data_IF_070478416043
#
_entry.id   IF_070478416043
#
_cell.length_a   1.000
_cell.length_b   1.000
_cell.length_c   1.000
_cell.angle_alpha   90.00
_cell.angle_beta   90.00
_cell.angle_gamma   90.00
#
_symmetry.space_group_name_H-M   'P 1'
#
loop_
_entity.id
_entity.type
_entity.pdbx_description
1 polymer ?
#
# COMPACT_ATOMS: atom_id res chain seq x y z
N UNK A 1 31.14 10.45 -8.66
CA UNK A 1 30.54 10.93 -6.89
C UNK A 1 30.84 9.70 -6.43
N UNK A 2 31.95 9.48 -5.30
CA UNK A 2 31.87 8.09 -4.63
C UNK A 2 30.85 7.31 -3.42
N UNK A 3 31.12 6.31 -3.63
CA UNK A 3 29.76 5.33 -2.69
C UNK A 3 30.26 5.92 -1.47
N UNK A 4 31.23 5.75 -0.71
CA UNK A 4 31.58 6.17 0.22
C UNK A 4 31.11 7.37 1.32
N UNK A 5 31.56 8.50 0.47
CA UNK A 5 30.64 9.86 0.68
C UNK A 5 29.23 10.26 0.57
N UNK A 6 28.33 9.21 -0.28
CA UNK A 6 27.25 9.31 -0.30
C UNK A 6 26.31 8.90 1.18
N UNK A 7 27.75 7.54 1.77
CA UNK A 7 26.81 6.83 2.76
C UNK A 7 27.61 7.45 3.88
N UNK A 8 28.20 8.57 3.86
CA UNK A 8 28.71 9.16 4.95
C UNK A 8 27.97 10.20 5.22
N UNK A 9 27.27 11.13 3.84
CA UNK A 9 26.08 12.22 4.37
C UNK A 9 24.99 11.71 5.07
N UNK A 10 24.51 10.02 4.87
CA UNK A 10 23.44 9.60 5.67
C UNK A 10 23.58 9.60 6.81
N UNK A 11 24.76 9.08 7.31
CA UNK A 11 24.72 9.99 9.11
C UNK A 11 24.92 11.14 9.53
N UNK A 12 24.64 12.13 8.74
CA UNK A 12 24.71 13.34 8.94
C UNK A 12 23.10 13.66 9.32
N UNK A 13 23.69 14.12 11.00
CA UNK A 13 22.44 14.22 11.60
C UNK A 13 21.30 15.70 10.83
N UNK A 14 20.24 15.18 10.32
CA UNK A 14 18.90 16.16 10.12
C UNK A 14 19.48 16.93 8.18
N UNK A 15 20.04 16.14 7.91
CA UNK A 15 20.48 16.26 6.47
C UNK A 15 19.30 15.83 5.76
N UNK A 16 18.60 16.99 4.95
CA UNK A 16 17.53 16.24 3.78
C UNK A 16 17.82 16.95 2.21
N UNK A 17 16.60 17.14 1.22
CA UNK A 17 17.14 16.99 -0.35
C UNK A 17 17.72 18.46 -0.52
N UNK A 18 17.07 19.20 0.66
CA UNK A 18 17.40 20.93 0.68
C UNK A 18 18.79 21.43 0.73
N UNK A 19 18.85 20.78 1.92
CA UNK A 19 20.53 21.01 2.76
C UNK A 19 21.42 20.39 1.67
N UNK A 20 21.15 19.00 1.27
CA UNK A 20 22.06 18.21 -0.03
C UNK A 20 22.41 19.55 -1.07
N UNK A 21 21.38 19.79 -1.91
CA UNK A 21 21.30 21.07 -2.76
C UNK A 21 22.31 22.28 -2.39
N UNK A 22 21.49 22.56 -1.06
CA UNK A 22 22.72 23.54 -1.13
C UNK A 22 24.30 24.04 -0.71
N UNK A 23 24.37 22.58 0.03
CA UNK A 23 26.05 22.21 0.31
C UNK A 23 26.43 21.68 -1.73
N UNK A 24 25.48 21.24 -2.36
CA UNK A 24 26.24 20.89 -3.90
C UNK A 24 26.30 22.10 -4.55
N UNK A 25 25.34 22.90 -4.55
CA UNK A 25 25.58 24.51 -5.03
C UNK A 25 26.72 25.16 -4.25
N UNK A 26 27.21 24.82 -3.02
CA UNK A 26 28.43 25.13 -2.92
C UNK A 26 29.33 25.40 -2.88
N UNK A 27 29.67 23.20 -2.48
CA UNK A 27 31.04 22.84 -2.99
C UNK A 27 31.06 22.13 -3.89
N UNK A 28 30.41 22.01 -5.05
CA UNK A 28 30.30 21.40 -6.44
C UNK A 28 30.23 20.02 -6.29
N UNK A 29 30.03 19.37 -5.76
CA UNK A 29 29.74 17.44 -4.95
C UNK A 29 30.19 17.30 -3.65
N UNK A 30 29.52 16.25 -3.87
CA UNK A 30 29.44 15.66 -2.20
C UNK A 30 31.28 15.43 -1.86
N UNK A 31 32.03 15.03 -2.88
CA UNK A 31 33.55 14.30 -2.40
C UNK A 31 34.08 15.84 -1.96
N UNK A 32 33.84 16.85 -2.34
CA UNK A 32 34.41 18.37 -1.79
C UNK A 32 34.02 18.69 -0.43
N UNK A 33 33.23 18.32 0.27
CA UNK A 33 32.66 18.78 1.51
C UNK A 33 33.79 18.51 2.55
N UNK A 34 34.29 20.10 2.98
CA UNK A 34 35.05 19.94 4.17
C UNK A 34 35.34 19.01 5.19
N UNK A 35 34.18 19.35 5.88
CA UNK A 35 33.75 18.12 7.00
C UNK A 35 33.42 16.85 6.45
N UNK A 36 33.42 16.64 5.66
CA UNK A 36 32.79 15.07 5.34
C UNK A 36 34.08 14.07 5.27
N UNK A 37 35.31 14.38 5.26
CA UNK A 37 36.23 13.37 6.19
C UNK A 37 36.05 13.01 7.47
N UNK A 38 35.68 14.07 8.43
CA UNK A 38 35.97 13.97 9.80
C UNK A 38 34.40 13.40 10.44
N UNK A 39 33.42 13.55 9.30
CA UNK A 39 32.24 12.54 9.75
C UNK A 39 32.16 11.18 9.09
N UNK A 40 33.00 10.79 8.14
CA UNK A 40 33.35 9.62 7.86
C UNK A 40 33.79 8.43 9.06
N UNK A 41 35.19 9.40 9.29
CA UNK A 41 35.84 8.56 10.65
C UNK A 41 35.17 8.12 11.92
N UNK A 42 34.32 9.39 12.23
CA UNK A 42 33.36 9.62 13.10
C UNK A 42 32.24 8.01 12.73
N UNK A 43 31.87 7.36 11.57
CA UNK A 43 31.03 6.45 11.21
C UNK A 43 31.95 5.12 10.89
N UNK A 44 32.96 5.43 10.51
CA UNK A 44 33.56 4.53 9.75
C UNK A 44 33.46 2.80 9.87
N UNK A 45 32.97 2.45 10.83
CA UNK A 45 32.54 0.96 11.30
C UNK A 45 31.10 0.56 10.16
N UNK A 46 29.85 2.01 10.76
CA UNK A 46 29.01 1.87 10.12
C UNK A 46 29.09 1.44 8.70
N UNK A 47 29.90 2.69 7.63
CA UNK A 47 29.90 2.98 6.22
C UNK A 47 30.66 1.53 6.25
N UNK A 48 31.54 0.90 6.59
CA UNK A 48 32.24 -0.10 6.16
C UNK A 48 31.50 -1.67 6.29
N UNK A 49 30.32 -1.50 7.11
CA UNK A 49 29.09 -2.92 6.97
C UNK A 49 28.16 -2.36 6.39
N UNK A 50 27.91 -0.90 5.64
CA UNK A 50 27.09 -0.80 4.92
C UNK A 50 27.78 -1.17 3.25
N UNK A 51 28.82 -1.00 3.13
CA UNK A 51 29.85 -1.19 2.00
C UNK A 51 29.51 -2.90 2.03
N UNK A 52 30.40 -3.60 2.67
CA UNK A 52 30.25 -4.87 3.01
C UNK A 52 28.71 -5.56 2.40
N UNK A 53 27.46 -4.84 3.13
CA UNK A 53 26.09 -5.26 2.99
C UNK A 53 25.86 -4.72 1.40
N UNK A 54 26.60 -3.69 0.52
CA UNK A 54 26.04 -3.54 -0.82
C UNK A 54 27.19 -4.53 -1.57
N UNK A 55 27.71 -5.58 -1.30
CA UNK A 55 28.47 -6.13 -2.00
C UNK A 55 27.33 -7.61 -2.31
N UNK A 56 26.47 -7.35 -1.52
CA UNK A 56 25.21 -8.46 -1.98
C UNK A 56 24.87 -8.59 -2.87
N UNK A 57 24.13 -9.59 -3.75
CA UNK A 57 23.21 -9.55 -4.78
C UNK A 57 22.43 -8.96 -4.24
N UNK A 58 21.57 -8.34 -5.01
CA UNK A 58 20.20 -7.75 -5.02
C UNK A 58 20.19 -6.81 -3.93
N UNK A 59 21.76 -6.02 -3.77
CA UNK A 59 21.56 -4.78 -2.45
C UNK A 59 21.88 -3.71 -2.80
N UNK A 60 21.42 -2.95 -2.77
CA UNK A 60 21.88 -1.37 -4.11
C UNK A 60 21.37 -0.25 -2.94
N UNK A 61 22.13 0.89 -3.31
CA UNK A 61 22.11 2.13 -2.43
C UNK A 61 22.04 3.11 -3.73
N UNK A 62 20.88 3.76 -3.20
CA UNK A 62 20.66 4.70 -4.86
C UNK A 62 20.31 6.32 -4.44
N UNK A 63 21.42 6.78 -4.45
CA UNK A 63 21.69 8.51 -4.40
C UNK A 63 20.88 9.56 -4.69
N UNK A 64 20.16 10.42 -4.30
CA UNK A 64 19.44 11.82 -4.88
C UNK A 64 19.48 12.23 -6.37
N UNK A 65 20.75 12.34 -6.40
CA UNK A 65 21.15 12.87 -7.99
C UNK A 65 21.29 11.60 -9.00
N UNK A 66 21.18 10.36 -8.32
CA UNK A 66 21.33 9.29 -9.31
C UNK A 66 20.44 9.46 -10.51
N UNK A 67 20.28 9.04 -11.61
CA UNK A 67 19.53 8.67 -12.44
C UNK A 67 18.60 7.54 -12.10
N UNK A 68 19.04 6.82 -11.15
CA UNK A 68 18.05 5.64 -10.66
C UNK A 68 17.07 5.89 -9.78
N UNK A 69 17.40 7.23 -8.94
CA UNK A 69 16.73 7.79 -8.15
C UNK A 69 14.93 8.42 -8.52
N UNK A 70 13.79 7.36 -7.88
CA UNK A 70 12.46 7.80 -8.23
C UNK A 70 11.91 9.23 -8.33
N UNK A 71 11.70 9.26 -9.54
CA UNK A 71 11.57 10.66 -10.41
C UNK A 71 10.30 11.50 -8.91
N UNK A 72 9.35 10.68 -8.37
CA UNK A 72 7.88 11.24 -8.19
C UNK A 72 8.89 11.51 -6.57
N UNK A 73 9.60 10.93 -5.90
CA UNK A 73 10.17 10.87 -4.89
C UNK A 73 11.14 11.99 -4.67
N UNK A 74 11.86 12.34 -5.89
CA UNK A 74 12.80 13.78 -5.93
C UNK A 74 12.38 14.50 -5.79
N UNK A 75 10.48 14.89 -6.12
CA UNK A 75 9.50 16.17 -6.26
C UNK A 75 9.12 16.59 -4.75
N UNK A 76 9.47 15.74 -3.47
CA UNK A 76 9.15 16.04 -2.32
C UNK A 76 10.25 16.52 -1.51
N UNK A 77 9.55 17.70 -0.91
CA UNK A 77 10.41 18.81 -0.82
C UNK A 77 11.42 18.18 0.99
N UNK A 78 11.18 17.23 1.17
CA UNK A 78 11.89 16.63 2.14
C UNK A 78 12.31 15.28 1.56
N UNK A 79 12.48 15.08 0.51
CA UNK A 79 12.91 13.51 -0.22
C UNK A 79 14.64 13.19 0.51
N UNK A 80 14.24 11.69 0.81
CA UNK A 80 15.65 10.60 1.49
C UNK A 80 17.29 11.42 0.35
N UNK A 81 18.19 11.55 0.78
CA UNK A 81 19.12 11.74 0.12
C UNK A 81 19.81 10.75 -0.26
N UNK A 82 19.26 9.65 0.03
CA UNK A 82 19.55 7.89 -1.18
C UNK A 82 18.78 7.30 -0.06
N UNK A 83 18.55 6.21 -0.74
CA UNK A 83 17.98 4.57 -0.48
C UNK A 83 18.51 3.61 -0.44
N UNK A 84 18.50 3.11 0.91
CA UNK A 84 18.99 1.66 0.85
C UNK A 84 17.74 0.90 0.34
N UNK A 85 18.40 -0.28 -0.53
CA UNK A 85 17.44 -1.42 -1.49
C UNK A 85 17.66 -2.77 -1.34
N UNK A 86 16.77 -3.31 -1.43
CA UNK A 86 17.21 -4.78 -1.32
C UNK A 86 15.93 -5.69 -2.47
N UNK A 87 16.53 -6.08 -3.28
CA UNK A 87 15.66 -7.08 -4.17
C UNK A 87 15.46 -6.07 -5.56
N UNK A 88 14.71 -5.70 -6.32
CA UNK A 88 14.89 -5.20 -7.62
C UNK A 88 14.65 -3.77 -7.51
N UNK A 89 15.98 -3.02 -7.71
CA UNK A 89 16.01 -1.74 -7.40
C UNK A 89 15.22 -0.75 -9.14
N UNK A 90 14.82 -1.51 -10.08
CA UNK A 90 14.12 -1.00 -11.18
C UNK A 90 12.42 -0.57 -10.31
N UNK A 91 11.86 -1.63 -9.56
CA UNK A 91 10.65 -1.77 -9.33
C UNK A 91 10.02 -0.32 -8.49
N UNK A 92 11.43 0.43 -8.42
CA UNK A 92 11.15 1.62 -7.83
C UNK A 92 10.59 2.94 -8.85
N UNK A 93 10.98 2.70 -10.23
CA UNK A 93 10.65 3.34 -11.42
C UNK A 93 9.72 3.16 -12.00
N UNK A 94 8.69 1.63 -11.47
CA UNK A 94 7.35 1.47 -12.36
C UNK A 94 6.38 2.96 -11.61
N UNK A 95 5.15 2.59 -12.50
CA UNK A 95 3.91 2.86 -11.74
C UNK A 95 3.73 2.74 -10.76
N UNK A 96 3.14 2.95 -9.56
CA UNK A 96 3.23 2.91 -8.18
C UNK A 96 1.81 3.33 -7.63
N UNK A 97 1.02 2.94 -6.52
CA UNK A 97 0.02 2.79 -5.50
C UNK A 97 -0.18 2.72 -4.41
N UNK A 98 0.54 3.31 -3.69
CA UNK A 98 0.32 3.64 -2.30
C UNK A 98 -1.37 2.63 -1.90
N UNK A 99 -1.00 1.60 -0.88
CA UNK A 99 -2.09 0.80 -0.02
C UNK A 99 -1.95 0.51 1.60
N UNK A 100 -2.51 1.72 2.35
CA UNK A 100 -2.49 1.64 3.56
C UNK A 100 -3.57 1.57 4.32
N UNK A 101 -3.85 1.18 5.88
CA UNK A 101 -4.58 1.03 6.45
C UNK A 101 -4.56 0.41 8.24
N UNK A 102 -5.64 0.03 8.95
CA UNK A 102 -5.29 -0.10 10.08
C UNK A 102 -4.34 -1.27 9.97
N UNK A 103 -3.17 -1.22 11.52
CA UNK A 103 -2.57 -2.65 11.93
C UNK A 103 -3.81 -3.35 12.30
N UNK A 104 -4.82 -3.57 12.97
CA UNK A 104 -5.97 -4.63 13.16
C UNK A 104 -6.97 -4.08 12.26
N UNK A 105 -7.07 -4.63 10.90
CA UNK A 105 -8.43 -4.45 10.55
C UNK A 105 -9.43 -5.46 10.62
N UNK A 106 -10.20 -5.56 9.87
CA UNK A 106 -11.38 -6.63 9.98
C UNK A 106 -10.74 -7.08 8.85
N UNK A 107 -11.50 -8.66 8.82
CA UNK A 107 -11.47 -9.83 7.93
C UNK A 107 -11.80 -9.00 6.56
N UNK A 108 -12.51 -8.55 6.26
CA UNK A 108 -13.24 -7.89 4.66
C UNK A 108 -12.35 -6.49 4.82
N UNK A 109 -11.55 -5.58 5.60
CA UNK A 109 -10.32 -4.92 5.13
C UNK A 109 -9.23 -5.52 4.74
N UNK A 110 -9.00 -6.79 5.26
CA UNK A 110 -7.62 -7.60 4.54
C UNK A 110 -8.20 -7.89 3.04
N UNK A 111 -9.20 -8.42 3.34
CA UNK A 111 -9.71 -9.58 1.62
C UNK A 111 -9.75 -8.02 0.71
N UNK A 112 -10.53 -6.62 0.72
CA UNK A 112 -10.42 -5.26 0.16
C UNK A 112 -9.30 -5.14 -0.09
N UNK A 113 -7.68 -5.04 1.10
CA UNK A 113 -6.56 -4.55 0.35
C UNK A 113 -6.00 -5.75 -0.44
N UNK A 114 -5.73 -7.09 -0.04
CA UNK A 114 -5.68 -8.05 -1.25
C UNK A 114 -6.31 -7.71 -2.35
N UNK A 115 -7.24 -7.89 -2.44
CA UNK A 115 -8.50 -7.76 -3.99
C UNK A 115 -8.00 -7.06 -4.17
N UNK A 116 -8.04 -5.90 -4.10
CA UNK A 116 -7.31 -4.46 -4.81
C UNK A 116 -5.66 -4.06 -5.52
N UNK A 117 -5.21 -4.80 -3.99
CA UNK A 117 -3.56 -4.65 -4.58
C UNK A 117 -3.38 -5.81 -5.55
N UNK A 118 -4.18 -6.86 -5.95
CA UNK A 118 -3.80 -8.13 -6.83
C UNK A 118 -4.41 -7.93 -8.49
N UNK A 119 -5.67 -6.93 -8.32
CA UNK A 119 -6.11 -6.16 -9.35
C UNK A 119 -5.27 -5.16 -9.79
N UNK A 120 -4.67 -4.54 -8.81
CA UNK A 120 -3.86 -2.88 -9.56
C UNK A 120 -2.52 -3.88 -10.01
N UNK A 121 -2.15 -5.05 -9.44
CA UNK A 121 -0.85 -4.87 -9.94
C UNK A 121 -0.89 -6.31 -11.34
N UNK A 122 -1.76 -6.87 -11.03
CA UNK A 122 -2.42 -7.60 -13.17
C UNK A 122 -2.05 -6.63 -13.77
N UNK A 123 -2.62 -5.31 -13.48
CA UNK A 123 -3.02 -3.91 -14.18
C UNK A 123 -1.69 -3.39 -14.92
N UNK A 124 -0.61 -3.97 -13.79
CA UNK A 124 0.61 -3.01 -14.41
C UNK A 124 1.09 -2.06 -13.29
N UNK A 125 0.26 -1.84 -12.36
CA UNK A 125 0.69 -1.19 -11.22
C UNK A 125 1.70 -1.95 -10.19
N UNK A 126 2.68 -1.57 -9.13
CA UNK A 126 3.02 -1.37 -8.18
C UNK A 126 2.58 -1.43 -7.42
N UNK A 127 2.56 -2.40 -6.28
CA UNK A 127 2.33 -1.80 -4.55
C UNK A 127 2.60 -1.41 -3.91
N UNK A 128 2.94 -0.08 -3.37
CA UNK A 128 3.21 0.67 -2.41
C UNK A 128 3.21 0.05 -0.85
N UNK A 129 3.90 -0.27 0.30
CA UNK A 129 2.91 -0.01 1.54
C UNK A 129 4.15 -0.05 2.48
N UNK A 130 3.85 0.01 3.81
CA UNK A 130 4.36 0.32 5.52
C UNK A 130 5.21 -1.16 5.72
N UNK A 131 4.91 -1.76 5.20
CA UNK A 131 5.34 -3.45 5.83
C UNK A 131 4.82 -3.74 7.11
N UNK A 132 3.69 -3.07 7.27
CA UNK A 132 3.07 -2.99 9.07
C UNK A 132 2.12 -4.07 8.77
N UNK A 133 1.60 -5.18 9.98
CA UNK A 133 0.76 -6.18 9.94
C UNK A 133 -0.79 -5.27 9.75
N UNK A 134 -1.32 -6.44 9.39
CA UNK A 134 -2.66 -5.66 8.96
C UNK A 134 -3.04 -5.43 7.72
N UNK A 135 -3.22 -4.02 6.90
CA UNK A 135 -3.48 -3.07 5.78
C UNK A 135 -2.66 -3.85 4.94
N UNK A 136 -0.94 -3.20 5.45
CA UNK A 136 -0.21 -3.53 4.79
C UNK A 136 0.37 -4.52 4.20
N UNK A 137 0.69 -5.83 5.19
CA UNK A 137 1.16 -7.38 5.22
C UNK A 137 -0.09 -8.05 4.24
N UNK A 138 -1.42 -7.58 4.16
CA UNK A 138 -2.46 -7.75 2.76
C UNK A 138 -2.37 -7.11 1.71
N UNK A 139 -1.92 -6.32 1.58
CA UNK A 139 -1.78 -5.44 0.03
C UNK A 139 -0.71 -5.84 -0.42
N UNK A 140 0.57 -6.05 0.40
CA UNK A 140 1.73 -6.90 -0.24
C UNK A 140 1.40 -8.64 -0.54
N UNK A 141 0.92 -8.97 0.14
CA UNK A 141 0.24 -10.43 -0.07
C UNK A 141 -0.65 -10.49 -1.18
N UNK A 142 -1.61 -9.72 -1.56
CA UNK A 142 -2.50 -9.30 -2.71
C UNK A 142 -1.32 -8.91 -3.68
N UNK A 143 -0.28 -7.82 -3.61
CA UNK A 143 0.42 -7.61 -4.50
C UNK A 143 1.03 -9.18 -5.58
N UNK A 144 1.74 -10.01 -4.25
CA UNK A 144 2.28 -11.22 -4.91
C UNK A 144 1.27 -12.22 -5.16
N UNK A 145 0.69 -12.55 -5.19
CA UNK A 145 -0.68 -13.00 -5.67
C UNK A 145 -0.95 -13.61 -6.92
N UNK A 146 -0.38 -11.93 -7.88
CA UNK A 146 -0.80 -11.74 -8.84
C UNK A 146 0.39 -12.13 -9.55
N UNK A 147 -0.03 -12.97 -11.18
CA UNK A 147 0.82 -12.79 -11.75
C UNK A 147 1.51 -11.72 -12.38
N UNK A 148 3.25 -12.12 -12.33
CA UNK A 148 3.79 -10.73 -12.30
C UNK A 148 3.92 -9.71 -11.85
N UNK A 149 3.14 -9.68 -10.36
CA UNK A 149 2.88 -8.65 -9.54
C UNK A 149 4.11 -8.14 -9.33
N UNK A 150 4.30 -7.02 -8.84
CA UNK A 150 5.21 -6.07 -8.08
C UNK A 150 4.75 -5.49 -6.70
N UNK A 151 5.78 -5.62 -5.78
CA UNK A 151 5.39 -4.71 -4.88
C UNK A 151 6.69 -3.95 -3.45
N UNK A 152 6.72 -3.15 -3.56
CA UNK A 152 7.41 -1.97 -2.50
C UNK A 152 7.45 -2.23 -1.15
N UNK A 153 7.92 -2.19 -0.62
CA UNK A 153 7.72 -1.99 1.13
C UNK A 153 9.08 -1.37 1.57
N UNK A 154 8.24 0.17 2.01
CA UNK A 154 8.92 1.05 2.72
C UNK A 154 9.25 0.50 3.88
N UNK A 155 10.56 0.46 4.32
CA UNK A 155 10.98 0.13 6.23
C UNK A 155 10.76 1.09 6.24
N UNK A 156 10.52 1.11 7.96
CA UNK A 156 11.26 2.12 9.01
C UNK A 156 11.83 1.68 10.04
N UNK A 157 13.07 0.81 9.75
CA UNK A 157 14.37 0.76 10.79
C UNK A 157 15.43 0.28 8.74
N UNK A 158 16.75 -0.01 9.52
CA UNK A 158 18.20 -0.63 8.32
C UNK A 158 16.50 -1.22 7.74
N UNK A 159 17.82 -2.40 6.71
CA UNK A 159 17.25 -3.02 5.74
C UNK A 159 17.99 -4.85 6.49
N UNK A 160 18.44 -4.19 7.44
CA UNK A 160 19.42 -5.49 8.04
C UNK A 160 18.63 -5.71 9.25
N UNK A 161 17.29 -5.39 9.92
CA UNK A 161 16.26 -5.80 10.89
C UNK A 161 15.09 -5.88 10.45
N UNK A 162 14.54 -7.02 10.11
CA UNK A 162 13.18 -7.42 10.42
C UNK A 162 12.54 -6.72 11.01
N UNK A 163 11.53 -6.20 10.78
CA UNK A 163 10.35 -5.43 11.82
C UNK A 163 9.10 -5.23 10.79
N UNK A 164 7.36 -5.87 11.04
CA UNK A 164 8.12 -6.68 12.41
C UNK A 164 8.40 -7.81 12.52
N UNK A 165 8.81 -8.44 13.02
CA UNK A 165 9.48 -10.64 12.74
C UNK A 165 8.34 -10.92 12.59
N UNK A 166 6.92 -10.82 12.38
CA UNK A 166 6.19 -11.60 12.14
C UNK A 166 6.17 -11.90 10.22
N UNK A 167 6.45 -10.49 9.74
CA UNK A 167 6.40 -10.30 8.07
C UNK A 167 7.80 -10.70 7.63
N UNK A 168 8.79 -11.47 8.12
CA UNK A 168 10.13 -11.66 7.87
C UNK A 168 9.85 -12.41 6.50
N UNK A 169 9.10 -13.35 6.51
CA UNK A 169 8.87 -14.69 5.70
C UNK A 169 7.92 -13.84 3.82
N UNK A 170 7.17 -12.73 4.54
CA UNK A 170 7.16 -11.81 3.46
C UNK A 170 7.94 -10.95 3.20
N UNK A 171 8.72 -10.20 3.95
CA UNK A 171 9.91 -9.75 3.51
C UNK A 171 10.96 -10.02 2.04
N UNK A 172 11.09 -11.58 2.56
CA UNK A 172 11.89 -12.19 1.52
C UNK A 172 10.61 -12.54 0.36
N UNK A 173 9.73 -12.75 0.31
CA UNK A 173 9.20 -13.01 -0.60
C UNK A 173 9.07 -11.65 -1.40
N UNK A 174 8.80 -9.90 -0.91
CA UNK A 174 9.05 -9.15 -1.44
C UNK A 174 10.49 -8.66 -2.37
N UNK A 175 11.70 -8.99 -1.33
CA UNK A 175 12.54 -8.82 -2.23
C UNK A 175 13.02 -9.75 -3.12
N UNK A 176 12.21 -10.94 -3.51
CA UNK A 176 12.55 -11.89 -4.49
C UNK A 176 11.90 -11.02 -5.81
N UNK A 177 10.27 -10.34 -5.64
CA UNK A 177 9.37 -9.81 -6.84
C UNK A 177 9.31 -8.66 -6.62
N UNK A 178 9.99 -7.74 -6.21
CA UNK A 178 9.89 -6.56 -5.86
C UNK A 178 11.05 -6.09 -4.78
N UNK A 179 10.67 -4.96 -4.18
CA UNK A 179 11.73 -4.34 -3.90
C UNK A 179 11.42 -3.62 -2.06
N UNK A 180 12.53 -4.16 -1.05
CA UNK A 180 12.30 -3.00 0.33
C UNK A 180 13.51 -2.08 0.63
N UNK A 181 12.69 -0.73 0.72
CA UNK A 181 13.29 0.13 0.85
C UNK A 181 13.61 0.59 1.80
N UNK A 182 14.30 1.65 2.37
CA UNK A 182 14.51 2.09 3.54
C UNK A 182 15.34 3.61 3.34
N UNK A 183 15.72 4.50 4.04
CA UNK A 183 15.91 6.09 4.06
C UNK A 183 16.89 5.81 5.45
N UNK A 184 16.66 4.78 6.23
CA UNK A 184 17.76 4.74 7.45
C UNK A 184 18.81 4.08 7.28
N UNK A 185 19.93 4.50 7.69
CA UNK A 185 21.55 3.30 7.97
C UNK A 185 20.99 1.74 8.02
N UNK A 186 22.12 0.90 8.30
CA UNK A 186 22.15 -0.19 8.72
C UNK A 186 21.90 -0.28 9.98
N UNK A 187 21.59 -1.07 10.83
CA UNK A 187 21.59 -0.79 12.16
C UNK A 187 20.55 -0.15 12.71
N UNK A 188 19.35 0.70 12.02
CA UNK A 188 18.54 1.70 12.64
C UNK A 188 17.86 1.00 13.18
N UNK A 189 17.45 1.02 14.67
CA UNK A 189 15.97 -0.12 15.20
C UNK A 189 14.97 0.82 14.62
N UNK A 190 13.64 -0.28 15.46
CA UNK A 190 12.20 0.52 15.02
C UNK A 190 12.06 0.90 15.98
N UNK A 191 12.23 2.77 15.75
CA UNK A 191 11.86 3.96 16.84
C UNK A 191 10.80 4.21 16.49
N UNK A 192 9.98 4.73 17.59
CA UNK A 192 8.17 5.21 16.82
C UNK A 192 8.27 6.19 15.87
N UNK A 193 9.33 7.01 16.15
CA UNK A 193 9.84 8.39 15.40
C UNK A 193 9.95 8.13 13.80
N UNK A 194 10.53 7.06 13.43
CA UNK A 194 10.82 6.61 12.12
C UNK A 194 9.38 6.05 11.43
N UNK A 195 8.67 5.95 11.62
CA UNK A 195 7.01 5.06 11.10
C UNK A 195 6.80 6.39 9.98
N UNK A 196 6.28 7.66 11.11
CA UNK A 196 5.43 8.36 10.00
C UNK A 196 6.94 9.16 9.55
N UNK A 197 7.97 9.54 10.16
CA UNK A 197 8.88 9.96 8.89
C UNK A 197 9.08 9.30 7.43
N UNK A 198 8.65 7.52 7.45
CA UNK A 198 8.95 6.95 6.47
C UNK A 198 7.75 7.16 5.85
N UNK A 199 6.48 7.59 6.21
CA UNK A 199 5.03 7.42 5.36
C UNK A 199 5.32 8.56 4.38
N UNK A 200 6.21 9.44 4.51
CA UNK A 200 6.35 10.20 3.53
C UNK A 200 6.82 10.00 1.81
N UNK A 201 7.71 8.64 1.94
CA UNK A 201 8.22 7.88 1.15
C UNK A 201 7.26 7.09 0.46
N UNK A 202 6.55 6.36 1.13
CA UNK A 202 4.89 5.43 0.67
C UNK A 202 4.42 6.24 -0.01
N UNK A 203 3.91 7.58 0.66
CA UNK A 203 3.32 8.68 -0.54
C UNK A 203 4.01 9.14 -1.68
N UNK A 204 5.18 9.41 -1.71
CA UNK A 204 5.70 10.07 -2.32
C UNK A 204 6.56 9.44 -3.56
N UNK A 205 7.06 8.14 -3.48
CA UNK A 205 6.86 6.93 -4.49
C UNK A 205 5.74 6.64 -5.62
N UNK A 206 4.39 7.16 -4.84
CA UNK A 206 2.82 6.58 -5.29
C UNK A 206 2.26 7.76 -6.47
N UNK A 207 1.58 7.28 -7.03
CA UNK A 207 1.02 8.32 -7.78
C UNK A 207 -0.46 8.63 -6.71
N UNK A 208 -0.78 7.93 -5.83
CA UNK A 208 -1.92 7.88 -5.02
C UNK A 208 -1.74 7.03 -3.83
N UNK A 209 -2.75 7.41 -3.01
CA UNK A 209 -2.61 6.64 -1.69
C UNK A 209 -3.66 5.79 -1.61
N UNK A 210 -4.64 4.55 -1.21
CA UNK A 210 -5.67 4.01 -0.96
C UNK A 210 -5.44 3.64 0.57
N UNK A 211 -6.44 4.13 1.22
CA UNK A 211 -7.00 3.93 2.77
C UNK A 211 -8.21 3.40 2.90
N UNK A 212 -7.70 2.09 3.15
CA UNK A 212 -8.98 0.68 2.88
C UNK A 212 -10.10 0.58 4.63
N UNK A 213 -8.75 0.43 5.43
CA UNK A 213 -9.28 0.97 6.71
C UNK A 213 -8.29 2.12 7.71
N UNK A 214 -9.18 2.78 8.57
CA UNK A 214 -8.81 3.61 9.24
C UNK A 214 -9.61 4.00 10.65
N UNK A 215 -9.16 3.99 11.63
CA UNK A 215 -9.77 4.94 13.01
C UNK A 215 -9.33 6.12 12.72
N UNK A 216 -9.92 7.03 13.20
CA UNK A 216 -9.68 8.70 13.36
C UNK A 216 -8.62 9.11 13.45
N UNK A 217 -7.56 8.15 14.89
CA UNK A 217 -6.00 8.47 14.95
C UNK A 217 -5.30 7.67 14.78
N UNK A 218 -5.78 6.79 13.24
CA UNK A 218 -5.03 6.14 12.48
C UNK A 218 -3.65 6.87 11.65
N UNK A 219 -2.54 5.88 12.08
CA UNK A 219 -0.67 6.44 11.61
C UNK A 219 -1.39 6.61 9.87
N UNK A 220 -2.05 5.54 9.17
CA UNK A 220 -2.74 5.39 8.00
C UNK A 220 -2.92 6.73 7.28
N UNK A 221 -3.66 8.15 8.41
CA UNK A 221 -4.56 9.26 8.20
C UNK A 221 -3.10 10.23 7.63
N UNK A 222 -1.49 10.07 8.55
CA UNK A 222 -0.57 10.54 8.18
C UNK A 222 0.03 10.46 7.11
N UNK A 223 -0.17 9.20 6.11
CA UNK A 223 0.02 8.77 5.20
C UNK A 223 -0.55 9.34 3.65
N UNK A 224 -2.04 9.71 3.85
CA UNK A 224 -3.19 9.84 3.49
C UNK A 224 -2.66 11.62 3.13
N UNK A 225 -2.61 12.22 4.46
CA UNK A 225 -2.38 13.76 4.19
C UNK A 225 -1.18 14.24 3.79
N UNK A 226 0.19 13.47 4.03
CA UNK A 226 1.46 13.37 3.16
C UNK A 226 1.03 13.39 1.66
N UNK A 227 0.05 12.30 1.34
CA UNK A 227 -0.05 12.31 -0.20
C UNK A 227 -0.61 13.74 -0.78
N UNK A 228 -1.58 14.21 0.00
CA UNK A 228 -2.25 15.42 -0.48
C UNK A 228 -1.41 16.17 -0.71
N UNK A 229 -0.56 16.40 0.91
CA UNK A 229 0.51 17.86 0.28
C UNK A 229 1.72 17.44 -0.58
N UNK A 230 2.05 16.48 -0.63
CA UNK A 230 2.75 15.84 -2.19
C UNK A 230 2.09 16.46 -3.34
N UNK A 231 0.81 17.30 -3.36
CA UNK A 231 0.19 17.06 -4.91
C UNK A 231 -0.25 15.56 -5.59
N UNK A 232 -0.54 14.38 -4.66
CA UNK A 232 -0.48 12.98 -4.79
C UNK A 232 -2.46 12.82 -4.69
N UNK A 233 -2.86 11.52 -5.49
CA UNK A 233 -3.96 11.32 -5.58
C UNK A 233 -4.46 11.19 -3.85
N UNK A 234 -5.44 10.82 -3.56
CA UNK A 234 -5.59 10.55 -2.11
C UNK A 234 -7.45 9.61 -2.25
N UNK A 235 -7.62 8.03 -2.18
CA UNK A 235 -8.48 7.27 -2.00
C UNK A 235 -9.13 6.80 -0.67
N UNK A 236 -10.20 6.48 -0.66
CA UNK A 236 -10.80 5.79 0.48
C UNK A 236 -11.91 5.15 0.50
N UNK A 237 -11.58 3.62 0.77
CA UNK A 237 -12.85 2.95 0.59
C UNK A 237 -13.78 3.25 1.49
N UNK A 238 -15.12 3.31 1.60
CA UNK A 238 -16.36 3.59 2.51
C UNK A 238 -16.46 2.47 3.30
N UNK A 239 -17.40 2.51 4.34
CA UNK A 239 -17.73 1.36 5.43
C UNK A 239 -18.86 1.57 6.04
N UNK A 240 -19.00 0.77 6.74
CA UNK A 240 -20.08 0.85 7.75
C UNK A 240 -20.46 2.39 8.97
N UNK A 241 -21.11 3.17 8.97
CA UNK A 241 -20.89 4.42 10.08
C UNK A 241 -21.17 3.42 11.50
N UNK A 242 -20.81 2.54 11.51
CA UNK A 242 -20.94 1.73 12.71
C UNK A 242 -19.96 0.91 13.14
N UNK A 243 -18.72 0.96 11.90
CA UNK A 243 -17.57 0.20 11.61
C UNK A 243 -16.23 1.79 12.54
N UNK A 244 -16.13 1.30 13.30
CA UNK A 244 -15.20 2.86 14.33
C UNK A 244 -13.78 2.64 13.05
N UNK A 245 -13.56 1.46 12.09
CA UNK A 245 -12.33 1.94 11.57
C UNK A 245 -12.60 2.57 10.14
N UNK A 246 -13.98 2.61 9.79
CA UNK A 246 -14.81 3.34 8.58
C UNK A 246 -14.42 4.66 8.69
N UNK A 247 -14.45 5.06 9.93
CA UNK A 247 -14.32 6.77 10.24
C UNK A 247 -13.27 7.56 9.88
N UNK A 248 -12.25 6.99 9.80
CA UNK A 248 -11.02 7.44 9.46
C UNK A 248 -10.96 7.98 8.00
N UNK A 249 -11.70 6.84 6.74
CA UNK A 249 -11.99 6.64 5.45
C UNK A 249 -12.82 8.03 5.26
N UNK A 250 -14.06 7.75 6.20
CA UNK A 250 -15.21 8.91 6.13
C UNK A 250 -15.05 10.48 6.28
N UNK A 251 -13.97 10.43 7.14
CA UNK A 251 -13.17 11.59 7.64
C UNK A 251 -12.76 12.11 6.19
N UNK A 252 -11.72 11.61 5.57
CA UNK A 252 -10.73 11.62 3.97
C UNK A 252 -12.11 11.90 3.24
N UNK A 253 -13.05 11.27 2.97
CA UNK A 253 -13.90 11.42 1.81
C UNK A 253 -14.74 12.87 1.91
N UNK A 254 -14.77 13.27 3.31
CA UNK A 254 -15.51 14.70 3.38
C UNK A 254 -14.59 15.58 3.28
N UNK A 255 -13.16 15.28 3.31
CA UNK A 255 -11.95 16.08 2.57
C UNK A 255 -11.41 16.35 1.54
N UNK A 256 -12.32 15.31 0.67
CA UNK A 256 -11.94 15.65 -0.92
C UNK A 256 -11.23 14.58 -1.23
N UNK A 257 -11.12 13.02 -0.48
CA UNK A 257 -10.87 12.20 -0.99
C UNK A 257 -11.82 11.24 -1.69
N UNK A 258 -11.12 10.68 -2.90
CA UNK A 258 -12.27 9.97 -3.65
C UNK A 258 -12.83 9.01 -3.18
N UNK A 259 -14.14 9.30 -3.13
CA UNK A 259 -14.53 7.49 -2.26
C UNK A 259 -13.96 6.25 -3.51
N UNK A 260 -14.23 5.17 -3.33
CA UNK A 260 -13.91 4.11 -4.03
C UNK A 260 -14.20 3.29 -3.74
N UNK A 261 -15.33 2.42 -4.82
CA UNK A 261 -15.93 1.09 -4.36
C UNK A 261 -15.30 0.31 -5.64
N UNK A 262 -14.73 0.39 -6.34
CA UNK A 262 -14.02 -0.81 -7.63
C UNK A 262 -12.36 0.00 -7.82
N UNK A 263 -11.76 -0.90 -8.55
CA UNK A 263 -10.61 -0.60 -9.22
C UNK A 263 -10.34 0.51 -9.81
N UNK A 264 -11.76 0.53 -10.92
CA UNK A 264 -11.83 1.47 -12.02
C UNK A 264 -11.68 2.80 -11.73
N UNK A 265 -12.60 2.94 -9.98
CA UNK A 265 -12.47 4.42 -9.76
C UNK A 265 -11.20 5.55 -9.57
N UNK A 266 -9.93 4.36 -9.10
CA UNK A 266 -8.98 4.81 -9.18
C UNK A 266 -8.17 5.10 -10.58
N UNK A 267 -8.66 4.05 -11.48
CA UNK A 267 -7.69 4.14 -12.61
C UNK A 267 -8.26 5.20 -13.43
N UNK A 268 -9.93 5.63 -13.03
CA UNK A 268 -10.37 6.70 -13.62
C UNK A 268 -9.77 7.92 -13.41
N UNK A 269 -9.73 8.00 -12.15
CA UNK A 269 -8.99 9.83 -11.69
C UNK A 269 -6.93 9.56 -11.81
N UNK A 270 -6.57 8.24 -12.43
CA UNK A 270 -5.38 8.53 -12.46
C UNK A 270 -5.02 8.59 -13.94
N UNK A 271 -6.08 8.48 -14.85
CA UNK A 271 -6.06 8.26 -16.58
C UNK A 271 -6.28 10.12 -16.47
N UNK A 272 -7.13 10.55 -15.81
CA UNK A 272 -7.44 11.59 -15.91
C UNK A 272 -6.66 13.08 -15.84
N UNK A 273 -5.16 12.02 -14.47
CA UNK A 273 -3.96 13.01 -14.66
C UNK A 273 -3.10 12.51 -15.68
N UNK A 274 -2.94 11.64 -16.70
CA UNK A 274 -2.30 11.35 -17.44
C UNK A 274 -2.76 12.17 -18.45
N UNK A 275 -3.94 12.24 -18.90
CA UNK A 275 -4.79 12.95 -19.38
C UNK A 275 -4.40 14.44 -20.14
N UNK A 276 -4.27 14.49 -18.88
CA UNK A 276 -3.91 16.16 -18.46
C UNK A 276 -2.77 17.14 -18.73
N UNK A 277 -1.61 15.66 -18.49
CA UNK A 277 -0.11 15.89 -18.87
C UNK A 277 0.53 15.40 -19.96
N UNK A 278 -0.14 14.48 -20.96
CA UNK A 278 -0.09 14.36 -22.50
C UNK A 278 -0.86 15.09 -23.11
N UNK A 279 -0.22 15.10 -24.52
CA UNK A 279 -0.87 15.46 -25.84
C UNK A 279 -1.84 14.31 -26.24
N UNK A 280 -3.31 15.17 -26.74
CA UNK A 280 -4.47 13.68 -26.87
C UNK A 280 -4.03 13.05 -28.08
N UNK A 281 -3.99 11.34 -27.58
CA UNK A 281 -3.90 10.46 -28.38
C UNK A 281 -5.17 10.26 -29.05
N UNK A 282 -5.00 10.30 -30.90
CA UNK A 282 -6.41 10.14 -31.55
C UNK A 282 -6.87 8.41 -31.15
N UNK A 283 -8.15 8.59 -30.60
CA UNK A 283 -9.15 7.37 -30.59
C UNK A 283 -8.87 6.25 -31.23
N UNK A 284 -8.38 5.19 -30.70
CA UNK A 284 -8.38 4.00 -31.68
C UNK A 284 -9.64 3.45 -30.48
N UNK A 285 -10.98 3.19 -31.32
CA UNK A 285 -12.29 2.44 -30.81
C UNK A 285 -11.76 1.48 -30.48
N UNK A 286 -11.95 0.58 -29.34
CA UNK A 286 -12.02 -0.22 -28.48
C UNK A 286 -13.52 -1.22 -28.69
N UNK A 287 -14.08 -2.03 -29.52
CA UNK A 287 -14.79 -2.65 -29.45
C UNK A 287 -15.33 -3.63 -27.56
N UNK A 288 -16.33 -3.30 -27.19
CA UNK A 288 -16.85 -4.39 -25.90
C UNK A 288 -16.56 -5.46 -26.16
N UNK A 289 -16.21 -6.41 -24.91
CA UNK A 289 -16.54 -7.68 -24.87
C UNK A 289 -17.54 -7.99 -24.77
N UNK A 290 -18.27 -9.05 -25.64
CA UNK A 290 -19.55 -9.40 -25.54
C UNK A 290 -19.55 -10.26 -24.20
N UNK A 291 -20.85 -10.09 -23.70
CA UNK A 291 -21.20 -10.43 -22.27
C UNK A 291 -21.59 -12.42 -22.73
N UNK A 292 -20.22 -12.84 -21.96
CA UNK A 292 -20.97 -14.45 -21.36
C UNK A 292 -21.73 -14.74 -20.60
N UNK A 293 -22.72 -14.90 -20.59
CA UNK A 293 -24.34 -15.04 -19.69
C UNK A 293 -23.61 -16.56 -19.23
N UNK A 294 -23.53 -16.65 -17.91
CA UNK A 294 -23.38 -17.69 -16.72
C UNK A 294 -24.57 -18.01 -16.36
N UNK A 295 -24.91 -19.73 -17.07
CA UNK A 295 -26.09 -19.75 -15.77
C UNK A 295 -26.32 -20.18 -15.21
N UNK A 296 -26.20 -19.52 -14.08
CA UNK A 296 -26.45 -19.65 -12.27
C UNK A 296 -27.94 -20.28 -12.18
N UNK A 297 -28.00 -21.33 -11.28
CA UNK A 297 -29.04 -22.05 -11.18
C UNK A 297 -30.03 -20.76 -10.17
N UNK A 298 -31.00 -20.73 -11.12
CA UNK A 298 -32.13 -19.94 -10.24
C UNK A 298 -32.36 -20.05 -8.99
N UNK A 299 -32.32 -19.12 -8.37
CA UNK A 299 -32.77 -19.11 -6.54
C UNK A 299 -33.63 -19.16 -6.23
N UNK A 300 -34.33 -19.58 -5.53
CA UNK A 300 -36.08 -19.59 -5.16
C UNK A 300 -35.54 -18.23 -4.72
N UNK A 301 -36.89 -17.26 -4.81
CA UNK A 301 -37.09 -15.67 -4.54
C UNK A 301 -37.00 -15.51 -3.27
N UNK A 302 -37.42 -16.89 -2.05
CA UNK A 302 -37.03 -16.48 -1.05
C UNK A 302 -35.54 -16.40 -0.14
N UNK A 303 -34.84 -17.02 -1.33
CA UNK A 303 -32.62 -16.80 -1.01
C UNK A 303 -32.62 -15.64 -1.22
N UNK A 304 -33.36 -14.94 -2.37
CA UNK A 304 -32.82 -13.62 -2.73
C UNK A 304 -33.08 -12.87 -1.97
N UNK A 305 -34.57 -12.62 -1.40
CA UNK A 305 -34.96 -11.91 -0.05
C UNK A 305 -34.27 -12.13 0.99
N UNK A 306 -33.93 -12.75 1.41
CA UNK A 306 -32.58 -13.23 2.59
C UNK A 306 -31.65 -12.94 2.22
N UNK A 307 -30.69 -13.14 0.76
CA UNK A 307 -29.74 -12.53 1.12
C UNK A 307 -29.40 -10.89 1.06
N UNK A 308 -30.39 -10.55 -0.15
CA UNK A 308 -30.52 -8.45 0.22
C UNK A 308 -31.18 -7.87 1.47
N UNK A 309 -31.66 -9.04 2.42
CA UNK A 309 -31.67 -8.68 3.86
C UNK A 309 -30.54 -8.63 4.66
N UNK A 310 -29.40 -9.97 4.38
CA UNK A 310 -28.34 -9.89 5.22
C UNK A 310 -27.28 -9.10 4.84
N UNK A 311 -27.36 -8.34 3.36
CA UNK A 311 -26.18 -7.52 3.04
C UNK A 311 -25.12 -7.75 2.33
N UNK A 312 -24.20 -7.19 2.99
CA UNK A 312 -22.65 -7.31 3.19
C UNK A 312 -22.32 -7.00 4.51
N UNK A 313 -22.79 -6.97 5.64
CA UNK A 313 -22.40 -6.53 7.01
C UNK A 313 -22.95 -7.72 7.08
N UNK A 314 -22.60 -8.55 8.71
CA UNK A 314 -22.75 -9.68 9.89
C UNK A 314 -24.10 -9.51 10.42
N UNK A 315 -24.86 -10.17 9.98
CA UNK A 315 -26.04 -10.02 10.83
C UNK A 315 -26.90 -11.25 11.65
N UNK A 316 -27.01 -11.06 12.43
CA UNK A 316 -27.61 -12.42 13.50
C UNK A 316 -29.07 -13.00 13.17
N UNK A 317 -29.54 -14.00 13.49
CA UNK A 317 -30.87 -14.46 12.44
C UNK A 317 -31.69 -13.57 13.28
N UNK A 318 -31.72 -12.79 14.06
CA UNK A 318 -33.29 -12.26 14.84
C UNK A 318 -33.55 -10.94 13.96
N UNK A 319 -32.10 -10.05 13.69
CA UNK A 319 -32.00 -9.45 12.55
C UNK A 319 -32.63 -9.71 10.81
N UNK A 320 -32.58 -10.65 10.57
CA UNK A 320 -32.73 -11.13 9.45
C UNK A 320 -34.63 -11.28 9.54
N UNK A 321 -34.63 -11.95 10.60
CA UNK A 321 -36.43 -12.15 10.24
C UNK A 321 -36.94 -10.71 10.39
N UNK A 322 -36.49 -9.90 11.22
CA UNK A 322 -36.90 -8.48 11.79
C UNK A 322 -37.18 -8.41 10.01
N UNK A 323 -36.23 -8.23 9.35
CA UNK A 323 -35.87 -7.33 7.75
C UNK A 323 -36.65 -8.35 7.00
N UNK A 324 -36.77 -9.61 6.63
CA UNK A 324 -37.96 -10.63 6.02
C UNK A 324 -38.97 -10.40 6.09
N UNK A 325 -39.09 -10.35 7.66
CA UNK A 325 -40.94 -11.27 8.06
C UNK A 325 -40.81 -12.91 7.77
N UNK A 326 -39.82 -13.20 7.52
CA UNK A 326 -39.92 -15.17 7.50
C UNK A 326 -39.74 -15.19 8.81
N UNK A 327 -40.28 -16.44 9.14
CA UNK A 327 -40.37 -16.96 10.79
C UNK A 327 -38.76 -17.75 10.65
N UNK A 328 -38.45 -17.59 12.34
CA UNK A 328 -36.80 -18.06 12.23
C UNK A 328 -36.30 -19.34 12.15
N UNK A 329 -36.97 -20.55 12.23
CA UNK A 329 -36.67 -21.40 11.43
C UNK A 329 -36.70 -21.76 9.91
N UNK A 330 -37.61 -20.85 9.04
CA UNK A 330 -37.09 -20.73 8.24
C UNK A 330 -35.92 -20.29 7.67
N UNK A 331 -35.65 -18.78 8.16
CA UNK A 331 -34.47 -18.03 7.99
C UNK A 331 -32.92 -19.31 8.67
N UNK A 332 -33.20 -19.78 9.76
CA UNK A 332 -32.36 -20.68 10.18
C UNK A 332 -31.58 -21.98 9.06
N UNK A 333 -32.88 -22.11 8.50
CA UNK A 333 -32.34 -23.57 7.53
C UNK A 333 -32.42 -22.72 5.99
N UNK A 334 -32.84 -21.32 5.80
CA UNK A 334 -31.76 -20.97 4.56
C UNK A 334 -30.91 -20.42 4.37
N UNK A 335 -30.28 -19.88 5.15
CA UNK A 335 -28.87 -19.98 6.27
C UNK A 335 -27.64 -20.73 6.05
N UNK A 336 -28.23 -22.04 6.68
CA UNK A 336 -27.52 -23.27 6.59
C UNK A 336 -27.52 -23.91 5.25
N UNK A 337 -28.16 -23.74 4.57
CA UNK A 337 -28.49 -24.37 2.75
C UNK A 337 -27.17 -22.93 2.14
N UNK A 338 -27.10 -21.85 2.25
CA UNK A 338 -26.58 -20.76 1.75
C UNK A 338 -24.72 -21.19 2.23
N UNK A 339 -25.05 -21.04 3.34
CA UNK A 339 -23.74 -21.68 3.66
C UNK A 339 -23.12 -22.63 3.62
N UNK A 340 -23.82 -24.08 3.15
CA UNK A 340 -23.57 -25.24 2.49
C UNK A 340 -22.73 -25.29 1.18
N UNK A 341 -23.91 -24.25 0.45
CA UNK A 341 -23.28 -23.91 -1.03
C UNK A 341 -22.11 -22.62 -1.13
N UNK A 342 -21.57 -22.27 0.21
CA UNK A 342 -20.19 -21.62 0.03
C UNK A 342 -20.70 -20.13 -0.18
N UNK A 343 -22.22 -19.25 -0.10
CA UNK A 343 -22.31 -18.16 -0.35
C UNK A 343 -22.39 -17.65 0.75
N UNK A 344 -22.29 -18.22 1.91
CA UNK A 344 -22.28 -17.14 3.60
C UNK A 344 -20.95 -18.30 4.17
N UNK A 345 -20.75 -17.11 5.23
CA UNK A 345 -19.91 -17.32 6.46
C UNK A 345 -20.48 -17.63 7.67
N UNK A 346 -20.55 -18.36 8.44
CA UNK A 346 -21.20 -17.68 10.01
C UNK A 346 -19.65 -17.42 11.07
N UNK A 347 -20.20 -16.86 11.66
CA UNK A 347 -18.97 -15.81 12.55
C UNK A 347 -19.29 -15.83 14.06
N UNK A 348 -18.12 -15.80 14.88
CA UNK A 348 -18.93 -15.67 16.32
C UNK A 348 -20.00 -15.03 16.57
N UNK A 349 -21.07 -15.49 17.84
CA UNK A 349 -22.03 -14.69 18.06
C UNK A 349 -23.45 -15.19 17.03
N UNK A 350 -23.25 -16.28 16.27
CA UNK A 350 -24.27 -16.82 15.95
C UNK A 350 -24.82 -15.56 14.63
N UNK A 351 -23.69 -15.01 14.13
CA UNK A 351 -23.79 -13.71 13.04
C UNK A 351 -23.44 -14.49 11.32
N UNK A 352 -23.66 -14.05 10.52
CA UNK A 352 -23.59 -14.32 9.16
C UNK A 352 -23.35 -13.55 8.09
N UNK A 353 -22.47 -13.74 7.49
CA UNK A 353 -21.72 -12.35 6.51
C UNK A 353 -21.82 -13.05 5.16
N UNK A 354 -22.35 -12.44 4.40
CA UNK A 354 -22.21 -12.90 2.51
C UNK A 354 -20.85 -13.40 2.10
N UNK A 355 -20.48 -13.91 1.29
CA UNK A 355 -18.87 -14.10 0.72
C UNK A 355 -19.41 -13.70 -0.62
N UNK A 356 -17.87 -13.14 -0.57
CA UNK A 356 -17.55 -12.79 -1.90
C UNK A 356 -17.86 -13.40 -2.85
N UNK A 357 -18.47 -13.99 -4.08
CA UNK A 357 -18.24 -14.56 -5.08
C UNK A 357 -16.96 -14.83 -5.65
N UNK A 358 -16.28 -15.92 -5.35
CA UNK A 358 -15.27 -15.60 -5.96
C UNK A 358 -14.99 -15.96 -7.77
N UNK A 359 -14.71 -15.46 -8.29
CA UNK A 359 -15.06 -15.38 -10.18
C UNK A 359 -14.44 -16.36 -10.34
N UNK A 360 -15.46 -16.95 -11.11
CA UNK A 360 -14.78 -18.72 -11.65
C UNK A 360 -13.62 -18.64 -12.66
N UNK A 361 -12.56 -19.31 -12.33
CA UNK A 361 -11.46 -19.10 -13.09
C UNK A 361 -11.59 -20.01 -14.65
#
# INVERSE_FOLDING_TARGET
>A
MSLPSWLTLIHSPGLHAAGLRALLEQFGCVDSIDWLPSLRRQHAAAIDAEMRWLELDAHHFIPLDSPGYPPLLAEVSDAPIGLFVRGDAAALSLPQLAIVGSRNPTAGGCDNAASFAAHLARCGLAITSGMAIGIDAAAHEGALAAEGGVTVAVCGTGLDIDYPSANGALAERIAACGALVSEFPLGTPALPTNFPRRNRIISGLSLGTLVVEAAVRSGSLITARLAAEQGREVFAIPGSIHNPLARGCHQLIRQGAKLVETSDDIFAELRALAGALAPAPQAAAAKPPGSAAAAGAVLDKAYEILLDALGFEPAGVDVLVERTGFAADEVASMLLILELDGKLESRPGGRYVRRALKAAK
#
